data_IF_119893637945
#
_entry.id   IF_119893637945
#
_cell.length_a   1.000
_cell.length_b   1.000
_cell.length_c   1.000
_cell.angle_alpha   90.00
_cell.angle_beta   90.00
_cell.angle_gamma   90.00
#
_symmetry.space_group_name_H-M   'P 1'
#
loop_
_entity.id
_entity.type
_entity.pdbx_description
1 polymer ?
#
# COMPACT_ATOMS: atom_id res chain seq x y z
N UNK A 1 10.58 4.37 -22.94
CA UNK A 1 10.14 4.37 -22.21
C UNK A 1 9.02 4.87 -21.68
N UNK A 2 7.02 4.56 -21.85
CA UNK A 2 5.81 5.21 -21.56
C UNK A 2 6.24 6.02 -20.12
N UNK A 3 6.00 7.17 -20.47
CA UNK A 3 5.57 8.14 -19.03
C UNK A 3 4.30 7.72 -18.84
N UNK A 4 4.48 7.84 -17.13
CA UNK A 4 3.38 7.39 -16.18
C UNK A 4 2.41 8.55 -16.48
N UNK A 5 1.21 8.11 -17.03
CA UNK A 5 -0.50 8.79 -17.31
C UNK A 5 -0.45 9.87 -15.77
N UNK A 6 -0.91 11.12 -16.25
CA UNK A 6 -0.86 12.10 -15.18
C UNK A 6 -2.27 12.11 -14.54
N UNK A 7 -2.84 10.93 -14.59
CA UNK A 7 -4.35 10.74 -13.60
C UNK A 7 -3.79 9.67 -12.47
N UNK A 8 -3.45 9.07 -13.07
CA UNK A 8 -2.35 7.36 -12.17
C UNK A 8 -1.78 8.27 -11.35
N UNK A 9 -0.41 8.58 -11.41
CA UNK A 9 0.36 9.82 -10.74
C UNK A 9 0.12 10.63 -9.85
N UNK A 10 -0.96 11.89 -10.22
CA UNK A 10 -1.18 12.48 -9.49
C UNK A 10 -2.45 11.60 -8.21
N UNK A 11 -3.45 10.86 -8.95
CA UNK A 11 -4.14 10.36 -7.81
C UNK A 11 -3.15 9.52 -6.69
N UNK A 12 -1.82 8.61 -7.32
CA UNK A 12 -0.95 7.64 -6.29
C UNK A 12 -0.25 8.64 -5.33
N UNK A 13 0.01 9.72 -5.93
CA UNK A 13 0.70 10.65 -5.00
C UNK A 13 -0.58 11.54 -3.99
N UNK A 14 -1.22 11.45 -4.44
CA UNK A 14 -2.87 12.13 -2.87
C UNK A 14 -2.76 10.74 -2.36
N UNK A 15 -2.77 9.68 -2.40
CA UNK A 15 -2.88 8.48 -1.59
C UNK A 15 -1.48 8.17 -0.77
N UNK A 16 -0.59 9.29 -0.92
CA UNK A 16 0.45 8.83 0.41
C UNK A 16 0.52 10.22 1.41
N UNK A 17 -0.62 10.86 1.42
CA UNK A 17 -0.73 12.38 2.13
C UNK A 17 -1.52 11.72 3.45
N UNK A 18 -2.29 10.21 3.71
CA UNK A 18 -2.40 9.98 4.94
C UNK A 18 -1.03 9.47 5.67
N UNK A 19 -0.09 8.32 5.06
CA UNK A 19 0.84 8.25 5.45
C UNK A 19 1.59 8.98 6.09
N UNK A 20 1.87 10.22 4.93
CA UNK A 20 2.72 11.58 5.33
C UNK A 20 2.18 12.01 6.37
N UNK A 21 0.75 12.34 6.92
CA UNK A 21 -0.09 12.61 7.84
C UNK A 21 0.50 12.21 9.07
N UNK A 22 0.37 10.60 9.13
CA UNK A 22 0.36 10.07 10.35
C UNK A 22 1.95 10.43 10.61
N UNK A 23 3.28 10.27 9.97
CA UNK A 23 4.28 10.29 10.45
C UNK A 23 4.68 12.09 10.77
N UNK A 24 3.89 12.91 10.27
CA UNK A 24 3.84 14.41 10.76
C UNK A 24 3.28 14.56 12.36
N UNK A 25 2.13 13.49 12.63
CA UNK A 25 1.51 13.24 13.92
C UNK A 25 2.45 12.79 14.83
N UNK A 26 3.58 11.84 14.48
CA UNK A 26 4.21 11.70 15.31
C UNK A 26 5.32 12.15 15.23
N UNK A 27 5.63 13.40 14.96
CA UNK A 27 7.05 13.77 15.33
C UNK A 27 6.46 15.31 15.91
N UNK A 28 5.22 15.59 15.85
CA UNK A 28 4.74 17.02 16.47
C UNK A 28 3.68 16.95 17.00
N UNK A 29 4.05 17.33 18.23
CA UNK A 29 3.17 17.53 19.70
C UNK A 29 1.90 18.35 19.09
N UNK A 30 1.88 19.37 18.59
CA UNK A 30 0.95 20.49 18.56
C UNK A 30 0.04 19.72 17.49
N UNK A 31 0.66 18.92 16.28
CA UNK A 31 0.13 18.39 14.97
C UNK A 31 -1.15 17.58 15.64
N UNK A 32 -0.29 16.58 16.37
CA UNK A 32 -0.80 15.57 17.21
C UNK A 32 -2.21 15.68 17.98
N UNK A 33 -1.86 17.04 19.06
CA UNK A 33 -3.31 16.98 19.31
C UNK A 33 -4.01 18.13 18.87
N UNK A 34 -3.90 18.93 17.77
CA UNK A 34 -4.84 19.43 16.93
C UNK A 34 -5.81 18.42 16.65
N UNK A 35 -5.09 17.19 15.81
CA UNK A 35 -5.56 16.44 14.91
C UNK A 35 -6.48 15.46 15.54
N UNK A 36 -5.83 14.71 17.23
CA UNK A 36 -6.52 14.14 17.71
C UNK A 36 -8.01 14.78 18.38
N UNK A 37 -8.11 16.48 18.69
CA UNK A 37 -9.15 17.26 18.89
C UNK A 37 -10.30 17.22 17.52
N UNK A 38 -9.91 17.41 16.68
CA UNK A 38 -10.22 17.93 14.99
C UNK A 38 -11.04 16.92 14.45
N UNK A 39 -10.01 15.95 14.32
CA UNK A 39 -9.86 14.84 13.07
C UNK A 39 -10.68 13.75 14.15
N UNK A 40 -9.57 13.32 15.22
CA UNK A 40 -10.08 12.53 16.33
C UNK A 40 -9.01 11.31 15.73
N UNK A 41 -9.15 10.30 17.03
CA UNK A 41 -7.92 9.01 17.13
C UNK A 41 -7.24 8.09 15.79
N UNK A 42 -8.48 8.28 15.00
CA UNK A 42 -8.25 7.36 14.21
C UNK A 42 -6.94 8.29 12.86
N UNK A 43 -7.01 9.64 13.33
CA UNK A 43 -6.10 10.18 11.87
C UNK A 43 -4.93 10.87 12.43
N UNK A 44 -4.15 10.28 13.48
CA UNK A 44 -3.24 10.27 14.22
C UNK A 44 -2.54 8.72 14.16
N UNK A 45 -1.20 8.81 14.50
CA UNK A 45 -0.20 7.72 14.53
C UNK A 45 -0.22 7.22 15.68
N UNK A 46 -0.04 6.04 15.39
CA UNK A 46 0.14 5.04 14.52
C UNK A 46 -0.94 4.25 13.83
N UNK A 47 -2.17 4.76 14.15
CA UNK A 47 -3.73 4.42 14.02
C UNK A 47 -3.48 4.62 12.29
N UNK A 48 -3.06 5.65 11.91
CA UNK A 48 -3.92 6.45 10.50
C UNK A 48 -2.98 5.77 9.74
N UNK A 49 -1.82 5.41 9.46
CA UNK A 49 -0.89 4.91 8.46
C UNK A 49 -1.52 3.48 8.78
N UNK A 50 -1.36 2.44 10.05
CA UNK A 50 -1.79 1.24 9.69
C UNK A 50 -3.25 0.95 9.40
N UNK A 51 -4.39 1.52 9.60
CA UNK A 51 -5.78 1.31 8.82
C UNK A 51 -5.85 1.75 7.50
N UNK A 52 -4.80 2.45 7.22
CA UNK A 52 -4.49 3.21 5.62
C UNK A 52 -3.93 2.49 5.07
N UNK A 53 -3.40 2.20 5.40
CA UNK A 53 -1.95 0.90 4.93
C UNK A 53 -2.69 -0.79 4.35
N UNK A 54 -3.72 -1.01 5.41
CA UNK A 54 -4.15 -1.93 5.03
C UNK A 54 -5.51 -2.07 4.19
N UNK A 55 -5.98 -0.94 4.16
CA UNK A 55 -6.81 -0.58 3.38
C UNK A 55 -5.96 -0.63 1.61
N UNK A 56 -5.33 0.17 1.59
CA UNK A 56 -4.54 -0.03 0.29
C UNK A 56 -3.69 -0.83 -0.07
N UNK A 57 -3.90 -2.02 1.06
CA UNK A 57 -2.97 -2.94 0.93
C UNK A 57 -4.19 -4.56 0.08
N UNK A 58 -5.03 -3.77 0.31
CA UNK A 58 -6.40 -4.73 0.02
C UNK A 58 -7.34 -4.46 -1.42
N UNK A 59 -6.69 -3.27 -1.42
CA UNK A 59 -7.41 -2.20 -2.58
C UNK A 59 -6.75 -2.75 -3.84
N UNK A 60 -5.50 -2.94 -3.51
CA UNK A 60 -4.28 -3.54 -4.55
C UNK A 60 -4.22 -4.77 -4.74
N UNK A 61 -5.20 -5.42 -3.89
CA UNK A 61 -5.61 -7.14 -4.13
C UNK A 61 -6.46 -7.27 -5.55
N UNK A 62 -7.52 -5.95 -5.44
CA UNK A 62 -8.44 -6.03 -6.57
C UNK A 62 -8.16 -5.17 -7.59
N UNK A 63 -7.24 -4.23 -8.05
CA UNK A 63 -6.17 -4.00 -9.09
C UNK A 63 -5.59 -5.36 -9.70
N UNK A 64 -4.81 -6.08 -9.13
CA UNK A 64 -4.21 -7.16 -9.43
C UNK A 64 -5.33 -8.13 -10.00
N UNK A 65 -6.55 -8.21 -9.14
CA UNK A 65 -7.55 -8.86 -9.87
C UNK A 65 -8.05 -8.57 -10.97
N UNK A 66 -8.20 -7.24 -11.25
CA UNK A 66 -8.62 -6.56 -12.45
C UNK A 66 -7.25 -6.81 -13.65
N UNK A 67 -5.89 -7.04 -12.91
CA UNK A 67 -5.44 -7.61 -14.75
C UNK A 67 -5.42 -8.67 -14.70
N UNK A 68 -5.67 -9.73 -13.86
CA UNK A 68 -5.61 -11.14 -13.72
C UNK A 68 -6.85 -11.29 -15.34
N UNK A 69 -7.98 -10.77 -15.23
CA UNK A 69 -8.73 -10.83 -16.74
C UNK A 69 -8.07 -10.64 -17.73
N UNK A 70 -6.88 -10.22 -18.02
CA UNK A 70 -6.08 -10.59 -19.30
C UNK A 70 -5.60 -11.86 -19.34
N UNK A 71 -5.41 -12.43 -18.28
CA UNK A 71 -4.86 -13.80 -18.35
C UNK A 71 -5.57 -14.67 -19.07
N UNK A 72 -5.34 -15.37 -20.28
CA UNK A 72 -5.91 -16.59 -20.48
C UNK A 72 -5.02 -18.32 -20.29
N UNK A 73 -6.37 -19.08 -20.49
CA UNK A 73 -6.02 -20.42 -20.26
C UNK A 73 -5.35 -20.35 -18.81
N UNK A 74 -4.67 -21.84 -18.63
CA UNK A 74 -4.03 -22.37 -16.96
C UNK A 74 -3.28 -20.97 -16.51
N UNK A 75 -2.93 -20.14 -17.16
CA UNK A 75 -2.02 -18.92 -16.44
C UNK A 75 -3.16 -17.95 -15.73
N UNK A 76 -4.38 -18.17 -15.91
CA UNK A 76 -5.81 -17.36 -15.90
C UNK A 76 -6.00 -17.42 -14.17
N UNK A 77 -6.01 -18.72 -13.45
CA UNK A 77 -6.32 -19.54 -12.68
C UNK A 77 -4.88 -18.76 -11.34
N UNK A 78 -3.82 -18.88 -11.94
CA UNK A 78 -2.48 -18.41 -11.18
C UNK A 78 -2.64 -17.14 -10.45
N UNK A 79 -3.19 -16.27 -11.94
CA UNK A 79 -3.33 -14.66 -12.19
C UNK A 79 -4.31 -14.81 -10.68
N UNK A 80 -5.18 -15.26 -11.12
CA UNK A 80 -6.46 -14.76 -9.69
C UNK A 80 -5.88 -15.31 -8.37
N UNK A 81 -5.40 -16.44 -8.19
CA UNK A 81 -5.16 -16.96 -7.06
C UNK A 81 -3.78 -16.06 -6.28
N UNK A 82 -3.42 -15.80 -6.95
CA UNK A 82 -2.45 -14.70 -6.51
C UNK A 82 -2.37 -13.17 -6.38
N UNK A 83 -3.70 -12.76 -7.21
CA UNK A 83 -4.19 -11.38 -6.78
C UNK A 83 -4.90 -11.41 -5.62
N UNK A 84 -5.22 -12.45 -4.55
CA UNK A 84 -6.35 -12.25 -3.56
C UNK A 84 -5.12 -12.41 -2.18
N UNK A 85 -4.06 -12.99 -2.41
CA UNK A 85 -2.83 -12.71 -1.67
C UNK A 85 -2.88 -11.58 -0.66
N UNK A 86 -2.43 -10.38 -1.06
CA UNK A 86 -2.40 -8.97 -0.66
C UNK A 86 -3.75 -9.00 0.74
N UNK A 87 -4.99 -8.82 0.34
CA UNK A 87 -5.98 -9.05 0.96
C UNK A 87 -5.93 -10.08 2.12
N UNK A 88 -5.68 -11.23 1.64
CA UNK A 88 -6.02 -11.70 2.89
C UNK A 88 -4.28 -12.12 4.01
N UNK A 89 -3.56 -11.88 3.41
CA UNK A 89 -1.71 -11.01 4.02
C UNK A 89 -2.60 -10.18 5.07
N UNK A 90 -3.79 -8.96 4.27
CA UNK A 90 -3.98 -7.73 5.47
C UNK A 90 -4.90 -8.64 6.56
N UNK A 91 -5.73 -9.06 6.38
CA UNK A 91 -6.81 -9.71 7.19
C UNK A 91 -6.02 -10.48 8.22
N UNK A 92 -5.25 -11.69 7.88
CA UNK A 92 -4.48 -12.14 8.64
C UNK A 92 -3.43 -11.73 9.68
N UNK A 93 -2.32 -10.97 9.47
CA UNK A 93 -1.45 -10.42 9.66
C UNK A 93 -1.37 -9.25 10.40
N UNK A 94 -2.50 -8.17 9.94
CA UNK A 94 -2.23 -7.09 10.76
C UNK A 94 -3.32 -7.05 11.60
N UNK A 95 -2.03 -6.89 12.72
CA UNK A 95 -2.52 -7.20 14.35
C UNK A 95 -1.60 -7.18 15.17
N UNK A 96 -2.25 -7.74 16.52
CA UNK A 96 -1.17 -8.01 17.64
C UNK A 96 -0.44 -6.52 17.89
N UNK A 97 -0.68 -5.69 18.23
CA UNK A 97 -0.06 -4.14 18.27
C UNK A 97 0.66 -3.55 17.02
N UNK A 98 0.81 -2.03 17.38
CA UNK A 98 1.08 -1.59 16.06
C UNK A 98 2.51 -1.69 15.69
N UNK A 99 3.34 -2.22 16.43
CA UNK A 99 5.03 -2.59 15.65
C UNK A 99 4.65 -3.73 15.11
N UNK A 100 3.89 -4.83 15.59
CA UNK A 100 3.87 -6.31 14.60
C UNK A 100 2.94 -5.63 13.32
N UNK A 101 2.02 -5.15 13.54
CA UNK A 101 0.98 -4.36 12.65
C UNK A 101 1.72 -4.20 11.38
N UNK A 102 2.58 -2.48 11.68
CA UNK A 102 3.25 -2.19 11.29
C UNK A 102 4.62 -2.89 10.36
N UNK A 103 5.29 -4.24 10.83
CA UNK A 103 6.18 -4.76 10.09
C UNK A 103 4.93 -5.54 8.84
N UNK A 104 3.95 -6.29 9.21
CA UNK A 104 3.48 -7.05 8.11
C UNK A 104 2.86 -6.64 7.44
N UNK A 105 2.51 -4.84 7.67
CA UNK A 105 2.50 -4.26 6.29
C UNK A 105 3.33 -3.95 5.71
N UNK A 106 4.81 -3.72 6.08
CA UNK A 106 5.76 -3.45 5.32
C UNK A 106 6.37 -4.80 4.59
N UNK A 107 6.48 -6.06 4.87
CA UNK A 107 6.18 -7.05 4.49
C UNK A 107 5.35 -7.20 3.43
N UNK A 108 3.78 -7.16 3.55
CA UNK A 108 2.87 -6.94 2.80
C UNK A 108 3.15 -6.46 1.21
N UNK A 109 3.62 -4.91 1.49
CA UNK A 109 4.00 -4.38 0.64
C UNK A 109 5.08 -4.45 -0.06
N UNK A 110 5.73 -4.58 0.10
CA UNK A 110 7.24 -5.53 -0.21
C UNK A 110 6.84 -7.06 -1.02
N UNK A 111 5.74 -8.08 -0.72
CA UNK A 111 5.19 -8.87 -1.31
C UNK A 111 4.37 -8.34 -2.44
N UNK A 112 3.90 -7.30 -2.52
CA UNK A 112 2.79 -7.26 -3.44
C UNK A 112 3.36 -6.51 -4.60
N UNK A 113 4.69 -5.65 -4.11
CA UNK A 113 5.72 -5.11 -5.58
C UNK A 113 6.11 -6.30 -6.24
N UNK A 114 6.44 -7.35 -5.62
CA UNK A 114 7.15 -8.72 -6.47
C UNK A 114 5.78 -8.97 -6.96
N UNK A 115 4.97 -9.44 -6.82
CA UNK A 115 3.80 -9.32 -7.74
C UNK A 115 3.49 -8.63 -8.13
N UNK A 116 3.53 -7.73 -8.33
CA UNK A 116 3.47 -5.88 -9.07
C UNK A 116 4.32 -6.62 -10.52
N UNK A 117 5.41 -6.91 -10.07
CA UNK A 117 6.71 -7.21 -11.36
C UNK A 117 6.34 -8.91 -11.77
N UNK A 118 5.62 -9.78 -11.61
CA UNK A 118 5.46 -10.73 -11.87
C UNK A 118 4.32 -10.72 -12.90
N UNK A 119 3.39 -9.71 -12.12
CA UNK A 119 1.96 -9.62 -13.44
C UNK A 119 2.65 -8.62 -14.79
N UNK A 120 3.82 -7.78 -14.05
CA UNK A 120 4.15 -7.03 -15.60
C UNK A 120 5.19 -8.40 -16.39
N UNK A 121 5.71 -8.92 -16.07
CA UNK A 121 6.47 -10.11 -16.50
C UNK A 121 5.52 -10.83 -17.14
N UNK A 122 4.42 -11.06 -16.82
CA UNK A 122 3.14 -11.44 -17.95
C UNK A 122 2.70 -10.82 -18.76
N UNK A 123 2.95 -10.09 -18.93
CA UNK A 123 2.22 -8.42 -19.57
C UNK A 123 0.94 -8.23 -19.50
N UNK A 124 0.39 -8.22 -17.97
CA UNK A 124 -1.08 -8.29 -17.61
C UNK A 124 -1.14 -6.45 -17.35
N UNK A 125 0.02 -6.15 -16.97
CA UNK A 125 -0.18 -4.30 -16.54
C UNK A 125 0.65 -3.51 -17.85
N UNK A 126 -0.20 -2.59 -17.65
CA UNK A 126 0.51 -1.32 -18.60
C UNK A 126 1.81 -1.24 -17.96
N UNK A 127 2.96 -0.84 -19.66
CA UNK A 127 4.06 -0.45 -19.88
C UNK A 127 4.77 0.56 -17.74
N UNK A 128 3.96 1.20 -17.92
CA UNK A 128 4.63 2.29 -16.96
C UNK A 128 4.20 1.40 -15.40
N UNK A 129 3.54 0.54 -15.24
CA UNK A 129 3.22 0.38 -14.14
C UNK A 129 4.43 0.25 -12.75
N UNK A 130 4.90 -0.48 -13.10
CA UNK A 130 6.01 -0.61 -11.93
C UNK A 130 7.41 0.81 -11.92
N UNK A 131 7.15 1.82 -12.68
CA UNK A 131 7.89 3.05 -12.59
C UNK A 131 7.07 3.56 -11.67
N UNK A 132 5.86 3.64 -11.47
CA UNK A 132 4.74 4.40 -10.82
C UNK A 132 4.74 2.98 -9.30
N UNK A 133 4.75 2.17 -9.47
CA UNK A 133 4.55 1.31 -8.02
C UNK A 133 5.75 1.39 -7.40
N UNK A 134 6.76 1.46 -7.63
CA UNK A 134 7.92 1.27 -6.87
C UNK A 134 8.62 2.61 -5.78
N UNK A 135 8.38 3.86 -6.49
CA UNK A 135 8.54 5.22 -5.61
C UNK A 135 7.52 5.02 -4.46
N UNK A 136 6.22 4.70 -4.94
CA UNK A 136 5.00 4.98 -3.75
C UNK A 136 5.42 3.96 -3.10
N UNK A 137 6.03 2.54 -3.66
CA UNK A 137 5.72 1.61 -2.38
C UNK A 137 7.41 1.72 -1.63
N UNK A 138 8.29 2.61 -1.91
CA UNK A 138 9.33 2.54 -0.94
C UNK A 138 8.68 4.04 -0.22
N UNK A 139 8.02 4.91 -0.75
CA UNK A 139 7.49 6.09 0.35
C UNK A 139 6.51 5.56 1.47
N UNK A 140 5.42 4.61 1.20
CA UNK A 140 5.05 3.94 1.61
C UNK A 140 5.59 3.36 3.46
N UNK A 141 6.78 2.32 3.00
CA UNK A 141 7.49 1.69 3.19
C UNK A 141 8.27 2.76 4.60
N UNK A 142 9.29 3.96 3.84
CA UNK A 142 9.78 4.72 4.88
C UNK A 142 8.75 5.14 5.89
N UNK A 143 7.27 5.81 5.27
CA UNK A 143 6.52 5.84 6.66
C UNK A 143 6.20 5.38 7.47
N UNK A 144 5.71 3.69 6.86
CA UNK A 144 5.68 2.78 8.52
C UNK A 144 7.03 2.39 8.79
N UNK A 145 7.92 2.22 8.46
CA UNK A 145 9.65 2.50 9.03
C UNK A 145 9.53 3.85 10.40
N UNK A 146 8.89 4.47 10.45
CA UNK A 146 8.88 5.66 11.52
C UNK A 146 8.08 5.05 12.42
N UNK A 147 6.94 4.53 12.01
CA UNK A 147 6.41 4.32 13.07
C UNK A 147 6.57 2.78 13.59
N UNK A 148 7.61 1.89 13.14
CA UNK A 148 7.88 0.80 13.89
C UNK A 148 9.30 0.53 14.46
N UNK A 149 10.59 1.62 13.97
CA UNK A 149 11.64 1.95 14.44
C UNK A 149 11.73 3.14 15.18
N UNK A 150 11.09 4.41 15.19
CA UNK A 150 11.27 5.48 15.61
C UNK A 150 10.69 6.13 16.77
#
# INVERSE_FOLDING_TARGET
MSSVPRAPLFLALAGLLPFLWSVGTHYSDDLYAWSMANLGSRFVAPYLQLSYGTVILAFMSGVLWGFATKAGGSKAAVAYALSVLPALWAFFMVGGGPVSAGMNLIFGFLGLLLLDAFFQLWGLTPRWWLALRVPLTAAVIACLSVGVFL
#
